data_IF_748746198796
#
_entry.id   IF_748746198796
#
_cell.length_a   1.000
_cell.length_b   1.000
_cell.length_c   1.000
_cell.angle_alpha   90.00
_cell.angle_beta   90.00
_cell.angle_gamma   90.00
#
_symmetry.space_group_name_H-M   'P 1'
#
loop_
_entity.id
_entity.type
_entity.pdbx_description
1 polymer ?
#
# COMPACT_ATOMS: atom_id res chain seq x y z
N UNK A 1 -2.23 -14.37 -8.65
CA UNK A 1 -1.44 -14.98 -8.36
C UNK A 1 -0.36 -15.15 -7.08
N UNK A 2 0.71 -15.14 -7.07
CA UNK A 2 1.77 -15.44 -5.60
C UNK A 2 1.20 -14.29 -4.66
N UNK A 3 1.40 -13.46 -5.28
CA UNK A 3 1.26 -11.93 -4.75
C UNK A 3 0.07 -11.58 -4.59
N UNK A 4 -0.99 -11.92 -5.06
CA UNK A 4 -2.53 -12.01 -4.87
C UNK A 4 -2.77 -12.61 -3.80
N UNK A 5 -2.38 -13.57 -3.76
CA UNK A 5 -2.79 -14.39 -2.00
C UNK A 5 -2.50 -13.92 -1.07
N UNK A 6 -0.84 -13.67 -1.04
CA UNK A 6 -0.16 -12.73 -0.07
C UNK A 6 -1.20 -11.23 0.26
N UNK A 7 -1.53 -10.66 -0.78
CA UNK A 7 -2.48 -9.68 -0.33
C UNK A 7 -3.22 -9.63 0.04
N UNK A 8 -4.33 -10.56 -0.13
CA UNK A 8 -5.64 -10.85 0.35
C UNK A 8 -5.37 -11.68 1.79
N UNK A 9 -4.13 -12.76 1.80
CA UNK A 9 -4.36 -12.74 3.25
C UNK A 9 -3.83 -11.97 4.30
N UNK A 10 -2.83 -10.95 3.65
CA UNK A 10 -2.58 -9.79 4.70
C UNK A 10 -3.68 -8.62 5.29
N UNK A 11 -4.79 -8.16 4.27
CA UNK A 11 -5.78 -8.08 4.19
C UNK A 11 -7.03 -8.22 5.32
N UNK A 12 -6.66 -9.95 5.15
CA UNK A 12 -7.58 -10.54 6.18
C UNK A 12 -7.55 -11.03 7.12
N UNK A 13 -6.03 -10.79 7.45
CA UNK A 13 -5.52 -11.51 8.66
C UNK A 13 -4.29 -10.24 9.46
N UNK A 14 -5.33 -9.21 9.82
CA UNK A 14 -4.44 -7.94 10.47
C UNK A 14 -3.56 -8.72 11.57
N UNK A 15 -2.47 -8.10 11.75
CA UNK A 15 -1.56 -8.93 12.79
C UNK A 15 -1.22 -7.55 13.70
N UNK A 16 -1.59 -7.86 15.39
CA UNK A 16 -1.26 -6.26 16.17
C UNK A 16 0.30 -5.92 15.63
N UNK A 17 0.42 -4.51 15.79
CA UNK A 17 2.01 -3.87 15.51
C UNK A 17 2.06 -3.97 13.58
N UNK A 18 1.76 -4.84 12.80
CA UNK A 18 2.31 -5.40 12.18
C UNK A 18 1.16 -4.86 10.76
N UNK A 19 0.05 -4.26 10.73
CA UNK A 19 -0.96 -4.31 9.93
C UNK A 19 -1.49 -3.87 9.24
N UNK A 20 -1.62 -4.33 8.28
CA UNK A 20 -1.28 -4.14 6.39
C UNK A 20 -2.65 -3.20 6.34
N UNK A 21 -2.54 -1.87 5.97
CA UNK A 21 -3.15 -0.87 4.96
C UNK A 21 -3.19 -0.91 3.47
N UNK A 22 -4.43 -0.39 2.98
CA UNK A 22 -4.32 0.25 1.45
C UNK A 22 -3.68 1.45 1.34
N UNK A 23 -2.96 1.34 0.56
CA UNK A 23 -2.27 2.92 0.14
C UNK A 23 -3.35 3.62 -0.49
N UNK A 24 -3.50 4.95 0.07
CA UNK A 24 -4.34 6.35 -0.12
C UNK A 24 -3.50 7.23 -1.18
N UNK A 25 -3.83 7.86 -1.88
CA UNK A 25 -3.57 9.07 -2.26
C UNK A 25 -4.22 10.26 -1.49
N UNK A 26 -5.13 10.09 -1.46
CA UNK A 26 -6.32 11.38 -0.52
C UNK A 26 -7.39 10.26 0.22
N UNK A 27 -7.80 11.09 1.79
CA UNK A 27 -8.91 10.54 2.20
C UNK A 27 -10.19 9.82 0.88
N UNK A 28 -10.39 8.96 1.25
CA UNK A 28 -11.17 8.15 0.50
C UNK A 28 -10.84 7.36 -1.11
N UNK A 29 -9.67 7.98 -1.74
CA UNK A 29 -8.73 7.77 -2.79
C UNK A 29 -7.66 6.64 -3.46
N UNK A 30 -8.19 5.70 -3.17
CA UNK A 30 -7.02 4.06 -3.34
C UNK A 30 -6.66 4.75 -4.38
N UNK A 31 -4.89 4.24 -4.69
CA UNK A 31 -4.11 4.02 -5.75
C UNK A 31 -4.70 2.58 -6.68
N UNK A 32 -4.22 2.94 -7.49
CA UNK A 32 -4.27 1.55 -8.58
C UNK A 32 -2.53 1.19 -8.66
N UNK A 33 -2.55 0.56 -9.12
CA UNK A 33 -2.93 -0.69 -8.85
C UNK A 33 -3.04 -0.67 -7.68
N UNK A 34 -3.77 -1.73 -6.71
CA UNK A 34 -4.28 -2.18 -5.64
C UNK A 34 -3.29 -2.19 -4.87
N UNK A 35 -2.27 -1.64 -3.38
CA UNK A 35 -1.20 -1.41 -2.80
C UNK A 35 -1.53 -1.29 -1.31
N UNK A 36 -0.88 -2.73 -0.88
CA UNK A 36 -0.81 -2.63 0.32
C UNK A 36 0.49 -2.06 0.95
N UNK A 37 0.54 -1.43 1.89
CA UNK A 37 1.71 -1.15 2.98
C UNK A 37 1.89 -2.02 4.23
N UNK A 38 2.84 -2.41 4.91
CA UNK A 38 3.26 -3.37 5.85
C UNK A 38 4.03 -2.68 6.44
N UNK A 39 4.44 -2.53 8.07
CA UNK A 39 5.34 -2.30 8.67
C UNK A 39 6.25 -3.57 8.84
N UNK A 40 7.36 -3.48 8.77
CA UNK A 40 8.53 -4.21 8.50
C UNK A 40 9.03 -4.66 10.18
N UNK A 41 8.76 -3.61 11.23
CA UNK A 41 8.83 -3.38 12.53
C UNK A 41 7.55 -3.46 13.20
N UNK A 42 7.80 -3.76 14.50
CA UNK A 42 6.44 -3.96 15.15
C UNK A 42 5.95 -2.28 15.75
N UNK A 43 4.80 -1.60 14.96
CA UNK A 43 4.33 -0.71 15.40
C UNK A 43 4.00 -0.55 16.87
N UNK A 44 4.38 0.12 18.20
CA UNK A 44 4.21 0.22 19.48
C UNK A 44 3.40 1.46 20.01
N UNK A 45 3.06 2.39 19.08
CA UNK A 45 2.07 3.65 19.18
C UNK A 45 1.81 4.45 18.19
N UNK A 46 0.87 5.50 18.58
CA UNK A 46 0.22 6.00 17.53
C UNK A 46 1.33 6.95 16.68
N UNK A 47 2.22 7.69 17.74
CA UNK A 47 3.04 7.94 16.65
C UNK A 47 3.90 7.13 15.85
N UNK A 48 4.81 6.26 15.92
CA UNK A 48 5.22 5.35 14.98
C UNK A 48 3.76 5.10 13.43
N UNK A 49 2.94 4.79 14.12
CA UNK A 49 1.48 4.41 13.10
C UNK A 49 1.53 6.01 12.13
N UNK A 50 1.41 6.93 12.60
CA UNK A 50 1.17 7.76 12.11
C UNK A 50 2.08 8.56 10.84
N UNK A 51 3.64 7.95 11.24
CA UNK A 51 4.20 8.21 10.84
C UNK A 51 4.26 7.25 9.26
N UNK A 52 4.26 5.91 9.50
CA UNK A 52 4.21 4.70 8.61
C UNK A 52 2.59 5.69 7.69
N UNK A 53 1.54 5.40 8.34
CA UNK A 53 0.54 6.04 7.35
C UNK A 53 0.35 7.67 7.16
N UNK A 54 1.03 7.89 7.48
CA UNK A 54 0.88 9.67 6.86
C UNK A 54 2.44 9.76 5.67
N UNK A 55 3.05 10.33 6.23
CA UNK A 55 4.30 11.15 5.17
C UNK A 55 4.61 9.94 4.55
N UNK A 56 4.62 8.85 4.97
CA UNK A 56 5.46 7.49 3.90
C UNK A 56 4.25 6.90 3.38
N UNK A 57 3.46 6.84 3.61
CA UNK A 57 2.11 6.98 2.73
C UNK A 57 1.85 7.33 1.18
N UNK A 58 2.04 9.14 1.51
CA UNK A 58 1.92 9.73 0.96
C UNK A 58 2.68 9.62 0.00
N UNK A 59 3.87 9.62 0.45
CA UNK A 59 4.95 9.27 -0.20
C UNK A 59 4.98 7.86 -1.30
N UNK A 60 4.64 7.21 -0.90
CA UNK A 60 4.59 5.85 -1.42
C UNK A 60 3.12 6.13 -2.57
N UNK A 61 2.23 6.33 -2.06
CA UNK A 61 1.20 7.02 -3.47
C UNK A 61 1.79 7.49 -4.25
N UNK A 62 2.59 8.84 -4.01
CA UNK A 62 2.94 9.71 -4.83
C UNK A 62 3.76 9.38 -6.27
N UNK A 63 5.02 8.32 -5.06
CA UNK A 63 5.51 7.27 -6.50
C UNK A 63 4.92 6.48 -7.36
N UNK A 64 3.97 5.71 -6.90
CA UNK A 64 3.43 4.77 -7.73
C UNK A 64 2.46 5.36 -9.02
N UNK A 65 1.97 6.55 -8.09
CA UNK A 65 1.26 7.74 -9.17
C UNK A 65 2.63 8.40 -10.64
N UNK A 66 3.38 8.81 -9.84
CA UNK A 66 4.68 9.13 -11.19
C UNK A 66 5.16 8.13 -11.82
N UNK A 67 5.23 6.73 -11.71
CA UNK A 67 5.36 5.71 -12.04
C UNK A 67 4.81 5.27 -13.20
N UNK A 68 3.49 5.08 -13.00
CA UNK A 68 2.38 5.33 -13.78
C UNK A 68 2.37 6.43 -14.78
N UNK A 69 2.57 7.91 -14.66
CA UNK A 69 2.88 8.71 -15.53
C UNK A 69 3.69 8.49 -16.52
N UNK A 70 4.38 7.94 -15.99
CA UNK A 70 6.43 7.36 -16.65
C UNK A 70 6.05 6.28 -17.46
N UNK A 71 4.84 5.71 -17.78
CA UNK A 71 4.52 4.66 -18.15
C UNK A 71 5.84 2.83 -17.82
N UNK A 72 6.27 3.29 -16.07
CA UNK A 72 7.18 2.31 -15.93
C UNK A 72 6.28 1.23 -14.88
N UNK A 73 5.20 1.93 -15.04
CA UNK A 73 3.78 0.49 -14.26
C UNK A 73 3.24 0.40 -15.56
N UNK A 74 3.19 -0.27 -16.46
CA UNK A 74 2.05 -0.31 -17.74
C UNK A 74 0.19 -0.07 -17.85
N UNK A 75 -0.20 0.22 -17.84
CA UNK A 75 -1.41 0.36 -17.81
C UNK A 75 -2.28 -0.78 -17.40
N UNK A 76 -2.41 -2.13 -18.19
CA UNK A 76 -3.03 -3.20 -17.73
C UNK A 76 -3.00 -3.43 -16.73
N UNK A 77 -1.49 -2.78 -15.95
CA UNK A 77 -1.51 -3.76 -14.36
C UNK A 77 -2.24 -2.93 -13.54
N UNK A 78 -2.73 -1.82 -13.95
CA UNK A 78 -3.73 -1.10 -12.78
C UNK A 78 -5.16 -1.86 -12.16
N UNK A 79 -5.54 -2.53 -13.50
CA UNK A 79 -6.78 -3.39 -12.49
C UNK A 79 -6.44 -4.53 -12.78
N UNK A 80 -5.45 -5.36 -12.95
CA UNK A 80 -5.02 -6.54 -13.05
C UNK A 80 -4.13 -7.29 -12.15
N UNK A 81 -3.11 -6.43 -11.66
CA UNK A 81 -1.90 -6.64 -10.47
C UNK A 81 -2.70 -5.89 -9.50
N UNK A 82 -1.68 -6.41 -8.12
CA UNK A 82 -2.12 -5.80 -6.74
C UNK A 82 -0.10 -5.68 -6.71
N UNK A 83 -0.10 -5.07 -5.34
CA UNK A 83 1.33 -4.68 -5.08
C UNK A 83 1.24 -4.48 -3.18
N UNK A 84 2.35 -5.09 -2.80
CA UNK A 84 2.63 -4.88 -1.41
C UNK A 84 3.68 -4.37 -1.82
#
# INVERSE_FOLDING_TARGET
GAVGEAYARQLTHPRHGHEALTTIAEPNLTVKPSTLILPTIELKNLRQASMVYGPTQAAVAKAILDNIEREIIPAEALDTQVMI
#
